data_IF_041539624838
#
_entry.id   IF_041539624838
#
_cell.length_a   1.000
_cell.length_b   1.000
_cell.length_c   1.000
_cell.angle_alpha   90.00
_cell.angle_beta   90.00
_cell.angle_gamma   90.00
#
_symmetry.space_group_name_H-M   'P 1'
#
loop_
_entity.id
_entity.type
_entity.pdbx_description
1 polymer ?
#
# COMPACT_ATOMS: atom_id res chain seq x y z
N UNK A 1 -5.00 19.48 -14.14
CA UNK A 1 -5.18 18.16 -14.54
C UNK A 1 -4.99 17.62 -13.68
N UNK A 2 -5.56 16.26 -13.31
CA UNK A 2 -5.51 15.29 -12.19
C UNK A 2 -4.03 14.51 -12.13
N UNK A 3 -3.93 13.40 -11.10
CA UNK A 3 -3.07 12.36 -11.20
C UNK A 3 -3.62 11.62 -12.14
N UNK A 4 -3.13 10.19 -12.81
CA UNK A 4 -3.74 9.12 -12.97
C UNK A 4 -3.27 8.20 -12.11
N UNK A 5 -3.88 6.99 -12.06
CA UNK A 5 -3.41 5.45 -11.42
C UNK A 5 -2.43 5.29 -11.61
N UNK A 6 -1.85 5.26 -12.35
CA UNK A 6 -0.44 4.97 -12.62
C UNK A 6 0.34 5.93 -12.66
N UNK A 7 -0.01 7.25 -12.21
CA UNK A 7 0.87 8.09 -10.97
C UNK A 7 0.96 7.89 -10.09
N UNK A 8 -0.12 8.37 -9.70
CA UNK A 8 -0.92 7.70 -8.19
C UNK A 8 -0.81 6.60 -7.41
N UNK A 9 -0.74 5.34 -7.88
CA UNK A 9 -0.55 3.88 -7.27
C UNK A 9 1.20 3.65 -6.95
N UNK A 10 2.17 4.20 -7.39
CA UNK A 10 3.48 4.21 -6.82
C UNK A 10 3.76 4.93 -5.96
N UNK A 11 3.12 6.44 -5.55
CA UNK A 11 3.13 6.92 -4.68
C UNK A 11 2.24 6.51 -3.32
N UNK A 12 1.40 5.93 -3.12
CA UNK A 12 0.65 5.00 -2.77
C UNK A 12 1.75 3.78 -1.66
N UNK A 13 2.33 3.13 -2.48
CA UNK A 13 3.02 1.99 -2.38
C UNK A 13 4.19 2.44 -1.98
N UNK A 14 4.79 3.68 -2.26
CA UNK A 14 5.73 4.35 -1.66
C UNK A 14 5.46 4.64 -0.03
N UNK A 15 4.43 5.17 0.22
CA UNK A 15 3.88 6.01 1.29
C UNK A 15 3.24 4.56 2.08
N UNK A 16 3.22 3.45 1.96
CA UNK A 16 2.84 2.12 2.51
C UNK A 16 4.12 1.29 3.25
N UNK A 17 5.49 1.54 2.03
CA UNK A 17 6.56 0.85 2.07
C UNK A 17 6.92 2.18 3.96
N UNK A 18 6.90 3.57 4.09
CA UNK A 18 7.10 4.23 4.36
C UNK A 18 6.37 4.31 6.14
N UNK A 19 5.30 3.70 6.29
CA UNK A 19 4.41 3.85 7.09
C UNK A 19 4.76 2.18 7.94
N UNK A 20 5.32 1.39 7.03
CA UNK A 20 5.73 -0.19 7.14
C UNK A 20 6.90 0.42 8.01
N UNK A 21 7.82 1.25 7.94
CA UNK A 21 9.07 1.21 8.57
C UNK A 21 8.87 1.66 9.98
N UNK A 22 8.14 2.67 10.26
CA UNK A 22 7.28 3.11 11.37
C UNK A 22 6.81 2.29 12.00
N UNK A 23 5.80 1.25 11.88
CA UNK A 23 5.23 0.28 12.50
C UNK A 23 6.60 -0.75 13.25
N UNK A 24 7.70 -1.14 12.23
CA UNK A 24 8.64 -1.77 12.68
C UNK A 24 9.52 -0.94 13.89
N UNK A 25 9.80 -0.28 13.66
CA UNK A 25 10.51 0.19 14.67
C UNK A 25 9.68 0.96 16.29
N UNK A 26 8.65 0.65 16.29
CA UNK A 26 7.81 0.23 17.01
C UNK A 26 7.91 -1.53 17.77
N UNK A 27 8.35 -1.89 17.31
CA UNK A 27 8.53 -3.22 17.40
C UNK A 27 7.31 -3.78 17.82
N UNK A 28 7.00 -5.19 18.74
CA UNK A 28 6.27 -5.90 19.23
C UNK A 28 4.95 -5.56 18.47
N UNK A 29 4.78 -3.87 19.57
CA UNK A 29 3.48 -3.67 19.64
C UNK A 29 2.77 -2.84 18.29
N UNK A 30 3.71 -3.12 17.38
CA UNK A 30 3.25 -2.55 15.83
C UNK A 30 2.96 -3.61 15.13
N UNK A 31 3.33 -5.18 15.25
CA UNK A 31 3.10 -6.31 14.54
C UNK A 31 1.76 -6.44 13.89
N UNK A 32 0.82 -6.32 14.42
CA UNK A 32 -0.25 -6.20 13.51
C UNK A 32 -0.28 -5.80 12.33
N UNK A 33 0.07 -4.88 12.62
CA UNK A 33 -0.45 -3.33 11.65
C UNK A 33 1.05 -3.98 10.18
N UNK A 34 2.08 -4.42 10.81
CA UNK A 34 3.12 -4.96 9.78
C UNK A 34 2.60 -5.94 9.23
N UNK A 35 1.73 -6.68 9.91
CA UNK A 35 1.18 -8.19 9.13
C UNK A 35 0.13 -7.32 8.22
N UNK A 36 -0.77 -6.40 8.31
CA UNK A 36 -1.80 -6.08 7.11
C UNK A 36 -1.06 -5.25 5.85
N UNK A 37 0.27 -4.29 6.42
CA UNK A 37 0.49 -3.84 5.32
C UNK A 37 1.31 -3.90 4.74
N UNK A 38 2.05 -5.04 4.92
CA UNK A 38 2.70 -6.25 4.14
C UNK A 38 2.21 -6.80 3.38
N UNK A 39 0.94 -6.81 3.47
CA UNK A 39 0.23 -7.95 2.87
C UNK A 39 -0.42 -7.09 1.91
N UNK A 40 -0.92 -5.90 1.99
CA UNK A 40 -1.65 -5.03 1.23
C UNK A 40 -0.28 -4.48 0.06
N UNK A 41 0.89 -4.59 0.52
CA UNK A 41 1.87 -4.08 -0.34
C UNK A 41 2.28 -5.20 -1.64
N UNK A 42 2.03 -6.39 -0.95
CA UNK A 42 2.20 -7.30 -1.65
C UNK A 42 0.92 -7.84 -2.75
N UNK A 43 -0.22 -7.54 -2.65
CA UNK A 43 -1.31 -8.04 -3.23
C UNK A 43 -1.09 -6.13 -4.25
N UNK A 44 -0.97 -5.20 -3.89
CA UNK A 44 -0.43 -3.68 -4.80
C UNK A 44 0.51 -4.49 -5.80
N UNK A 45 1.57 -4.78 -5.27
CA UNK A 45 2.43 -5.06 -5.92
C UNK A 45 2.60 -6.56 -7.39
N UNK A 46 1.62 -7.54 -6.81
CA UNK A 46 1.29 -8.74 -7.86
C UNK A 46 0.37 -7.74 -9.14
N UNK A 47 -0.96 -6.79 -8.27
CA UNK A 47 -1.88 -6.52 -9.25
C UNK A 47 -0.82 -5.37 -10.18
N UNK A 48 -0.42 -4.79 -10.02
CA UNK A 48 0.53 -3.66 -10.76
C UNK A 48 1.40 -4.77 -11.89
N UNK A 49 2.00 -5.71 -11.40
CA UNK A 49 2.55 -6.62 -12.53
C UNK A 49 1.82 -7.52 -13.65
N UNK A 50 0.83 -8.03 -13.00
CA UNK A 50 -0.66 -8.99 -13.73
C UNK A 50 -1.11 -7.75 -14.52
N UNK A 51 -1.02 -6.35 -14.40
CA UNK A 51 -1.89 -5.19 -15.09
C UNK A 51 -3.47 -5.51 -15.18
N UNK A 52 -3.54 -5.76 -13.76
CA UNK A 52 -5.03 -5.84 -13.40
C UNK A 52 -5.79 -4.77 -12.89
N UNK A 53 -6.20 -4.06 -13.75
CA UNK A 53 -6.42 -2.71 -13.11
C UNK A 53 -8.22 -2.83 -12.10
N UNK A 54 -9.28 -3.30 -12.65
CA UNK A 54 -10.02 -3.37 -11.39
C UNK A 54 -9.40 -3.63 -9.72
N UNK A 55 -8.43 -4.50 -9.75
CA UNK A 55 -8.05 -5.09 -8.79
C UNK A 55 -6.88 -3.61 -8.16
N UNK A 56 -5.93 -3.06 -8.86
CA UNK A 56 -5.15 -1.59 -9.01
C UNK A 56 -6.29 -1.03 -7.95
N UNK A 57 -7.41 -0.37 -8.36
CA UNK A 57 -8.13 0.64 -7.82
C UNK A 57 -8.70 0.39 -6.81
N UNK A 58 -8.72 -0.95 -6.40
CA UNK A 58 -10.11 -1.79 -5.35
C UNK A 58 -8.54 -1.31 -4.26
N UNK A 59 -7.47 -1.64 -4.34
CA UNK A 59 -6.37 -1.61 -3.74
C UNK A 59 -5.65 -0.13 -3.38
N UNK A 60 -5.95 0.44 -4.12
CA UNK A 60 -4.98 1.75 -4.31
C UNK A 60 -6.58 2.98 -3.22
N UNK A 61 -7.46 2.29 -3.09
CA UNK A 61 -8.81 2.86 -1.79
C UNK A 61 -8.29 1.98 -1.20
N UNK A 62 -8.01 0.68 -0.74
CA UNK A 62 -7.19 0.32 0.69
C UNK A 62 -6.41 0.99 1.03
N UNK A 63 -5.03 1.32 0.32
CA UNK A 63 -4.01 2.15 0.17
C UNK A 63 -4.29 3.35 1.07
N UNK A 64 -5.30 4.08 0.40
CA UNK A 64 -5.51 5.46 0.75
C UNK A 64 -6.31 5.54 2.51
N UNK A 65 -7.09 4.17 2.66
CA UNK A 65 -7.99 4.35 3.63
C UNK A 65 -7.00 4.17 5.28
N UNK A 66 -5.76 3.50 4.92
CA UNK A 66 -4.87 3.37 5.93
C UNK A 66 -3.85 4.30 6.54
N UNK A 67 -3.92 5.14 7.70
CA UNK A 67 -4.12 5.51 8.66
C UNK A 67 -2.14 6.16 9.05
N UNK A 68 -2.03 7.12 9.11
CA UNK A 68 -0.65 7.58 9.26
C UNK A 68 -0.52 7.65 10.77
#
# INVERSE_FOLDING_TARGET
>A
MGETLGDAYPKQQARMREILGHYKEIGPAGGFSVMVIEDLLRRADRAAIEQDLPEMIRIYREMQDVAE
#
